data_IF_527097579292
#
_entry.id   IF_527097579292
#
_cell.length_a   1.000
_cell.length_b   1.000
_cell.length_c   1.000
_cell.angle_alpha   90.00
_cell.angle_beta   90.00
_cell.angle_gamma   90.00
#
_symmetry.space_group_name_H-M   'P 1'
#
loop_
_entity.id
_entity.type
_entity.pdbx_description
1 polymer ?
#
# COMPACT_ATOMS: atom_id res chain seq x y z
N UNK A 1 9.58 11.94 -18.22
CA UNK A 1 8.56 11.90 -17.23
C UNK A 1 7.75 13.67 -18.18
N UNK A 2 6.23 13.64 -18.04
CA UNK A 2 5.51 14.29 -18.52
C UNK A 2 5.39 15.41 -17.51
N UNK A 3 5.54 16.65 -17.95
CA UNK A 3 4.91 17.71 -17.48
C UNK A 3 4.40 17.93 -16.23
N UNK A 4 3.16 17.31 -15.94
CA UNK A 4 1.67 16.70 -14.97
C UNK A 4 2.65 16.08 -13.86
N UNK A 5 3.50 14.94 -14.38
CA UNK A 5 3.72 13.63 -13.24
C UNK A 5 4.77 15.22 -12.21
N UNK A 6 5.62 15.81 -12.90
CA UNK A 6 6.24 16.90 -12.22
C UNK A 6 5.98 17.72 -11.31
N UNK A 7 5.05 18.61 -11.86
CA UNK A 7 3.75 19.64 -10.96
C UNK A 7 3.20 19.31 -9.81
N UNK A 8 2.56 17.81 -9.92
CA UNK A 8 2.35 17.19 -8.71
C UNK A 8 3.56 16.58 -7.83
N UNK A 9 4.34 15.94 -8.27
CA UNK A 9 5.13 16.17 -7.46
C UNK A 9 6.10 17.33 -6.85
N UNK A 10 6.15 18.47 -7.40
CA UNK A 10 6.38 19.78 -6.99
C UNK A 10 5.10 19.88 -5.99
N UNK A 11 4.09 19.74 -6.08
CA UNK A 11 2.78 19.91 -4.78
C UNK A 11 3.05 19.08 -3.63
N UNK A 12 3.16 17.71 -3.99
CA UNK A 12 3.35 17.00 -2.60
C UNK A 12 4.35 17.42 -2.28
N UNK A 13 5.50 17.39 -2.67
CA UNK A 13 6.84 17.81 -1.46
C UNK A 13 6.94 19.15 -0.62
N UNK A 14 6.06 20.55 -1.54
CA UNK A 14 5.65 21.93 -0.47
C UNK A 14 4.12 21.55 -0.08
N UNK A 15 3.22 20.20 -0.07
CA UNK A 15 2.71 20.07 0.92
C UNK A 15 3.26 19.36 2.24
N UNK A 16 4.19 18.47 2.25
CA UNK A 16 4.66 17.74 2.84
C UNK A 16 5.70 18.43 4.06
N UNK A 17 6.08 19.53 3.15
CA UNK A 17 7.28 20.29 4.15
C UNK A 17 6.30 21.64 4.64
N UNK A 18 5.07 21.72 4.65
CA UNK A 18 4.45 22.66 5.12
C UNK A 18 3.76 21.83 6.24
N UNK A 19 3.19 20.75 6.12
CA UNK A 19 2.64 19.21 6.79
C UNK A 19 3.48 17.90 7.03
N UNK A 20 4.20 18.36 8.01
CA UNK A 20 5.46 17.09 7.78
C UNK A 20 5.02 15.54 8.57
N UNK A 21 3.77 15.72 8.82
CA UNK A 21 3.08 14.70 9.76
C UNK A 21 1.13 14.41 8.55
N UNK A 22 1.60 14.87 7.65
CA UNK A 22 -0.32 14.68 6.33
C UNK A 22 0.17 13.11 6.04
N UNK A 23 -1.08 12.30 5.86
CA UNK A 23 -1.40 11.41 5.47
C UNK A 23 -1.15 11.17 4.34
N UNK A 24 -0.33 10.50 3.26
CA UNK A 24 -0.58 10.25 2.05
C UNK A 24 -2.03 10.33 1.25
N UNK A 25 -3.22 9.74 1.76
CA UNK A 25 -4.32 9.34 1.71
C UNK A 25 -5.01 11.08 1.71
N UNK A 26 -4.58 11.73 3.37
CA UNK A 26 -5.16 13.39 3.07
C UNK A 26 -4.76 14.51 2.00
N UNK A 27 -2.86 14.12 1.91
CA UNK A 27 -2.93 14.93 0.63
C UNK A 27 -3.28 14.38 -0.55
N UNK A 28 -3.13 13.31 -0.83
CA UNK A 28 -3.77 12.96 -2.45
C UNK A 28 -5.83 13.43 -2.55
N UNK A 29 -6.00 13.61 -1.01
CA UNK A 29 -7.83 14.13 -1.50
C UNK A 29 -7.66 15.91 -1.68
N UNK A 30 -6.68 16.21 -1.04
CA UNK A 30 -6.07 17.72 -1.31
C UNK A 30 -5.50 18.14 -2.37
N UNK A 31 -4.43 17.32 -3.08
CA UNK A 31 -4.18 17.60 -4.65
C UNK A 31 -5.48 16.96 -5.26
N UNK A 32 -6.40 17.08 -5.11
CA UNK A 32 -7.52 16.15 -6.32
C UNK A 32 -6.96 14.78 -7.20
N UNK A 33 -5.76 13.59 -6.27
CA UNK A 33 -5.63 12.55 -7.00
C UNK A 33 -5.69 11.22 -6.26
N UNK A 34 -5.44 10.07 -6.69
CA UNK A 34 -5.45 8.75 -5.81
C UNK A 34 -4.13 8.67 -5.24
N UNK A 35 -4.03 7.93 -3.83
CA UNK A 35 -3.52 7.36 -3.31
C UNK A 35 -1.87 6.92 -3.95
N UNK A 36 -2.51 6.02 -5.15
CA UNK A 36 -1.38 5.14 -5.66
C UNK A 36 -0.80 6.30 -6.39
N UNK A 37 -1.41 7.24 -7.51
CA UNK A 37 -1.13 8.32 -8.00
C UNK A 37 0.37 9.24 -7.64
N UNK A 38 -0.57 9.81 -6.39
CA UNK A 38 0.23 10.86 -5.20
C UNK A 38 2.11 9.86 -5.02
N UNK A 39 1.45 8.62 -4.73
CA UNK A 39 2.88 7.63 -4.10
C UNK A 39 3.71 7.65 -5.40
N UNK A 40 3.37 7.27 -6.54
CA UNK A 40 3.64 7.22 -7.93
C UNK A 40 4.69 7.88 -8.48
N UNK A 41 4.88 9.19 -7.64
CA UNK A 41 5.31 10.41 -8.04
C UNK A 41 7.03 9.91 -7.22
N UNK A 42 7.02 9.49 -6.24
CA UNK A 42 8.14 9.01 -5.30
C UNK A 42 8.70 8.08 -6.22
N UNK A 43 8.20 7.40 -7.67
CA UNK A 43 9.10 6.09 -7.82
C UNK A 43 10.47 6.51 -8.09
N UNK A 44 11.47 5.23 -8.05
CA UNK A 44 12.81 5.58 -7.52
C UNK A 44 13.37 6.43 -6.87
N UNK A 45 12.70 7.16 -5.58
CA UNK A 45 13.10 7.96 -4.51
C UNK A 45 12.46 7.55 -3.44
N UNK A 46 12.90 5.76 -3.01
CA UNK A 46 12.34 5.31 -2.18
C UNK A 46 10.86 4.40 -2.08
N UNK A 47 10.24 4.52 -3.75
CA UNK A 47 9.51 4.02 -3.95
C UNK A 47 9.15 3.12 -4.98
N UNK A 48 9.34 1.46 -5.24
CA UNK A 48 9.05 0.96 -5.99
C UNK A 48 8.04 0.57 -6.28
N UNK A 49 7.65 0.08 -7.65
CA UNK A 49 6.76 -0.40 -8.39
C UNK A 49 7.04 -2.09 -8.33
N UNK A 50 6.12 -2.82 -7.82
CA UNK A 50 6.35 -4.18 -8.27
C UNK A 50 5.68 -4.52 -9.23
N UNK A 51 5.80 -5.85 -9.89
CA UNK A 51 4.57 -6.61 -10.69
C UNK A 51 3.69 -7.12 -10.02
N UNK A 52 2.49 -7.04 -10.20
CA UNK A 52 1.54 -7.36 -9.91
C UNK A 52 0.80 -8.87 -9.80
N UNK A 53 2.77 -9.74 -8.99
CA UNK A 53 2.28 -10.68 -9.09
C UNK A 53 1.77 -10.67 -7.24
N UNK A 54 0.50 -11.03 -7.10
CA UNK A 54 0.07 -10.39 -5.83
C UNK A 54 0.22 -11.50 -5.04
N UNK A 55 -0.43 -12.90 -5.62
CA UNK A 55 -0.41 -14.35 -4.77
C UNK A 55 0.71 -14.49 -4.38
N UNK A 56 2.00 -14.53 -5.27
CA UNK A 56 3.22 -14.85 -5.54
C UNK A 56 3.78 -13.52 -4.33
N UNK A 57 3.81 -12.48 -4.10
CA UNK A 57 3.84 -11.54 -3.13
C UNK A 57 3.66 -12.21 -1.85
N UNK A 58 2.05 -12.39 -1.85
CA UNK A 58 1.34 -12.30 -0.43
C UNK A 58 1.94 -14.07 0.05
N UNK A 59 2.61 -14.98 -0.90
CA UNK A 59 2.98 -16.40 -0.31
C UNK A 59 4.54 -16.13 0.53
N UNK A 60 5.23 -14.93 0.19
CA UNK A 60 6.17 -14.83 1.14
C UNK A 60 6.22 -14.02 2.04
N UNK A 61 4.92 -13.28 1.90
CA UNK A 61 5.23 -12.51 3.22
C UNK A 61 5.33 -12.75 4.73
N UNK A 62 5.13 -14.02 4.73
CA UNK A 62 5.37 -15.01 6.22
C UNK A 62 6.83 -14.44 6.25
N UNK A 63 7.68 -15.14 5.40
CA UNK A 63 8.92 -14.95 5.47
C UNK A 63 9.92 -13.48 6.11
N UNK A 64 9.14 -11.98 6.41
CA UNK A 64 9.05 -10.81 6.72
C UNK A 64 8.84 -10.95 8.00
N UNK A 65 8.67 -12.03 8.99
CA UNK A 65 8.24 -12.79 10.36
C UNK A 65 7.55 -11.12 10.82
N UNK A 66 7.44 -10.93 11.41
CA UNK A 66 6.62 -9.91 12.58
C UNK A 66 6.48 -8.92 12.20
N UNK A 67 5.51 -8.17 11.60
CA UNK A 67 5.01 -7.44 10.71
C UNK A 67 3.75 -6.41 11.57
N UNK A 68 3.18 -5.50 11.35
CA UNK A 68 1.94 -4.58 10.88
C UNK A 68 1.20 -4.92 9.92
N UNK A 69 0.12 -5.38 9.51
CA UNK A 69 -0.94 -5.32 8.91
C UNK A 69 -2.08 -4.20 9.16
N UNK A 70 -2.19 -3.25 7.91
CA UNK A 70 -3.07 -2.17 7.81
C UNK A 70 -4.08 -2.22 7.41
N UNK A 71 -5.14 -1.87 7.33
CA UNK A 71 -6.58 -2.15 6.70
C UNK A 71 -7.13 -0.97 6.87
N UNK A 72 -7.64 -0.41 6.03
CA UNK A 72 -9.01 0.74 6.13
C UNK A 72 -10.20 1.01 5.38
N UNK A 73 -10.72 1.41 6.04
CA UNK A 73 -11.70 2.12 4.53
C UNK A 73 -12.03 4.00 5.29
N UNK A 74 -13.44 4.82 4.79
CA UNK A 74 -13.13 5.96 5.07
C UNK A 74 -13.42 6.07 6.23
N UNK A 75 -14.18 5.14 7.25
CA UNK A 75 -14.58 5.39 8.36
C UNK A 75 -13.39 4.92 9.13
N UNK A 76 -12.98 3.52 9.16
CA UNK A 76 -12.40 3.19 10.12
C UNK A 76 -10.80 2.59 10.01
N UNK A 77 -9.68 2.43 10.49
CA UNK A 77 -8.55 2.16 10.28
C UNK A 77 -7.90 1.04 11.27
N UNK A 78 -8.14 -0.67 10.74
CA UNK A 78 -7.43 -1.36 11.41
C UNK A 78 -6.02 -1.83 11.50
N UNK A 79 -5.48 -1.51 12.29
CA UNK A 79 -4.38 -2.12 12.57
C UNK A 79 -3.85 -3.21 13.33
N UNK A 80 -2.97 -4.32 13.16
CA UNK A 80 -2.46 -5.51 13.82
C UNK A 80 -1.14 -6.28 13.46
N UNK A 81 -0.84 -6.25 14.07
CA UNK A 81 0.51 -6.98 14.47
C UNK A 81 0.45 -7.60 14.57
N UNK A 82 1.66 -9.30 13.92
CA UNK A 82 1.46 -10.14 14.05
C UNK A 82 2.86 -10.96 13.11
N UNK A 83 2.58 -12.23 12.56
CA UNK A 83 3.04 -12.85 11.46
C UNK A 83 2.19 -13.12 10.71
N UNK A 84 2.20 -13.31 9.01
CA UNK A 84 0.99 -13.49 8.02
C UNK A 84 1.48 -15.17 8.39
N UNK A 85 0.44 -15.90 8.88
CA UNK A 85 0.29 -17.19 8.71
C UNK A 85 -0.79 -18.27 8.39
N UNK A 86 -0.31 -19.54 8.22
CA UNK A 86 -1.24 -20.37 7.86
C UNK A 86 -2.28 -19.32 6.06
N UNK A 87 -0.99 -19.34 5.15
CA UNK A 87 -1.99 -18.58 3.97
C UNK A 87 -2.66 -19.67 2.91
N UNK A 88 -3.91 -19.35 3.35
CA UNK A 88 -4.44 -20.51 1.30
C UNK A 88 -4.62 -19.47 -0.23
N UNK A 89 -4.35 -19.98 -0.67
CA UNK A 89 -4.42 -19.52 -1.86
C UNK A 89 -4.68 -20.58 -3.10
N UNK A 90 -5.53 -22.06 -2.27
CA UNK A 90 -5.88 -22.31 -3.35
C UNK A 90 -7.49 -22.17 -3.37
N UNK A 91 -8.00 -21.38 -3.31
CA UNK A 91 -9.32 -20.56 -3.87
C UNK A 91 -8.80 -20.06 -4.93
N UNK A 92 -9.88 -19.56 -5.90
CA UNK A 92 -9.88 -18.65 -7.20
C UNK A 92 -10.44 -17.39 -6.68
N UNK A 93 -11.04 -16.98 -6.03
CA UNK A 93 -12.14 -16.55 -5.67
C UNK A 93 -11.62 -14.96 -4.20
N UNK A 94 -11.25 -15.97 -2.91
CA UNK A 94 -10.41 -15.27 -1.86
C UNK A 94 -9.08 -15.83 -1.34
N UNK A 95 -8.40 -15.02 -1.08
CA UNK A 95 -6.82 -16.05 -0.50
C UNK A 95 -7.18 -15.58 1.29
N UNK A 96 -6.53 -16.44 1.63
CA UNK A 96 -6.59 -15.79 3.38
C UNK A 96 -5.33 -16.24 4.02
N UNK A 97 -5.75 -15.19 5.28
CA UNK A 97 -4.51 -16.04 6.32
C UNK A 97 -5.11 -15.66 7.97
N UNK A 98 -4.76 -16.82 7.85
CA UNK A 98 -5.85 -17.75 9.52
C UNK A 98 -4.59 -17.66 10.73
N UNK A 99 -4.18 -16.34 11.38
CA UNK A 99 -3.38 -16.45 12.42
C UNK A 99 -4.30 -16.08 13.76
N UNK A 100 -3.99 -16.11 14.70
CA UNK A 100 -4.36 -16.04 16.36
C UNK A 100 -3.97 -14.02 16.07
N UNK A 101 -2.82 -13.66 15.57
CA UNK A 101 -2.81 -11.95 15.40
C UNK A 101 -2.95 -11.44 13.98
N UNK A 102 -3.14 -11.86 12.83
CA UNK A 102 -3.47 -11.45 11.51
C UNK A 102 -4.20 -12.54 10.76
N UNK A 103 -5.52 -12.29 10.94
CA UNK A 103 -7.14 -13.14 10.09
C UNK A 103 -7.33 -12.46 9.09
N UNK A 104 -6.85 -12.02 7.88
CA UNK A 104 -7.59 -11.48 6.52
C UNK A 104 -7.92 -12.51 5.60
N UNK A 105 -8.98 -11.71 4.98
CA UNK A 105 -9.64 -12.41 3.74
C UNK A 105 -9.42 -11.35 2.58
N UNK A 106 -8.87 -11.67 1.21
CA UNK A 106 -8.22 -11.23 0.56
C UNK A 106 -9.30 -11.46 -0.80
N UNK A 107 -9.22 -9.98 -1.42
CA UNK A 107 -10.30 -10.95 -2.89
C UNK A 107 -9.61 -9.87 -3.77
N UNK A 108 -8.46 -11.12 -4.31
CA UNK A 108 -7.05 -9.95 -5.46
C UNK A 108 -7.59 -9.61 -6.89
N UNK A 109 -9.11 -9.75 -6.85
CA UNK A 109 -9.55 -8.95 -8.32
C UNK A 109 -10.32 -7.87 -8.20
N UNK A 110 -9.89 -7.04 -7.03
CA UNK A 110 -9.97 -5.52 -6.58
C UNK A 110 -9.12 -5.13 -6.74
N UNK A 111 -7.51 -5.77 -6.56
CA UNK A 111 -6.56 -5.16 -6.51
C UNK A 111 -5.91 -4.98 -7.83
N UNK A 112 -4.92 -3.83 -8.06
CA UNK A 112 -4.62 -3.52 -9.13
C UNK A 112 -3.00 -3.14 -9.19
N UNK A 113 -2.34 -2.34 -8.23
CA UNK A 113 -1.19 -1.77 -8.06
C UNK A 113 -0.34 -2.30 -6.85
N UNK A 114 1.16 -2.83 -6.71
CA UNK A 114 1.55 -2.66 -5.21
C UNK A 114 3.52 -1.76 -5.76
N UNK A 115 3.18 -1.86 -4.66
CA UNK A 115 4.66 -0.97 -4.22
C UNK A 115 4.97 -1.36 -2.79
N UNK A 116 6.66 -1.59 -3.11
CA UNK A 116 7.44 -1.54 -2.16
C UNK A 116 8.00 -0.28 -1.76
N UNK A 117 7.75 0.57 -0.87
CA UNK A 117 8.42 1.84 0.08
C UNK A 117 9.08 1.76 1.08
N UNK A 118 10.19 2.62 0.87
CA UNK A 118 11.41 2.63 2.09
C UNK A 118 11.42 4.40 2.48
N UNK A 119 10.91 4.42 4.00
CA UNK A 119 10.89 5.91 4.13
C UNK A 119 11.87 6.04 5.22
N UNK A 120 12.98 6.39 5.84
CA UNK A 120 13.98 5.92 6.66
C UNK A 120 14.27 4.65 6.81
N UNK A 121 13.92 4.08 7.60
CA UNK A 121 13.74 2.79 8.30
C UNK A 121 12.57 2.10 8.18
N UNK A 122 11.59 2.67 7.37
CA UNK A 122 9.99 2.24 8.04
C UNK A 122 10.74 1.96 5.86
N UNK A 123 9.80 0.34 6.11
CA UNK A 123 9.84 -0.51 5.12
C UNK A 123 8.35 -0.70 5.20
N UNK A 124 7.77 -0.88 3.57
CA UNK A 124 6.02 -1.39 3.54
C UNK A 124 5.90 -2.03 2.42
N UNK A 125 4.94 -3.03 2.42
CA UNK A 125 4.37 -3.17 0.89
C UNK A 125 2.87 -2.69 0.72
N UNK A 126 2.55 -1.88 -0.26
CA UNK A 126 1.14 -1.10 -0.36
C UNK A 126 0.53 -1.70 -1.18
N UNK A 127 -0.58 -1.84 -1.36
CA UNK A 127 -1.43 -2.05 -2.32
C UNK A 127 -2.48 -1.70 -2.45
N UNK A 128 -2.77 -1.21 -3.72
CA UNK A 128 -3.95 -0.17 -4.53
C UNK A 128 -5.19 -1.15 -5.11
N UNK A 129 -6.31 -0.40 -4.92
CA UNK A 129 -7.07 -0.86 -6.00
C UNK A 129 -7.20 -0.05 -7.70
N UNK A 130 -8.34 -0.43 -8.00
CA UNK A 130 -8.41 0.26 -9.52
C UNK A 130 -8.62 1.69 -10.04
N UNK A 131 -9.39 2.11 -8.37
CA UNK A 131 -9.53 3.50 -8.25
C UNK A 131 -7.91 4.25 -7.74
N UNK A 132 -7.13 3.29 -7.40
CA UNK A 132 -5.97 3.71 -6.80
C UNK A 132 -6.04 4.36 -5.48
N UNK A 133 -7.21 3.84 -4.67
CA UNK A 133 -7.35 3.93 -3.03
C UNK A 133 -6.58 2.87 -2.83
N UNK A 134 -5.98 2.92 -1.20
CA UNK A 134 -5.32 1.85 -0.02
C UNK A 134 -6.43 0.68 -0.03
N UNK A 135 -6.66 -0.34 -0.40
CA UNK A 135 -7.03 -2.06 0.11
C UNK A 135 -6.88 -1.77 1.84
#
# INVERSE_FOLDING_TARGET
MSTLVNDLKEKWEALKAENPHVRIRNAAAELGVSEAELLATNVGEGVTVLRPEFKEILTEVEQLGKVMALTRNEECVHERKGTYLNGDFSSPHAQLFVGEDIDLRIFLNHWKFAFAVVEGDRKSLQFFGKDGLAL
#
